data_IF_807559074281
#
_entry.id   IF_807559074281
#
_cell.length_a   1.000
_cell.length_b   1.000
_cell.length_c   1.000
_cell.angle_alpha   90.00
_cell.angle_beta   90.00
_cell.angle_gamma   90.00
#
_symmetry.space_group_name_H-M   'P 1'
#
loop_
_entity.id
_entity.type
_entity.pdbx_description
1 polymer ?
#
# COMPACT_ATOMS: atom_id res chain seq x y z
N UNK A 1 -4.99 9.34 16.83
CA UNK A 1 -4.46 8.89 14.91
C UNK A 1 -3.42 7.68 15.37
N UNK A 2 -3.87 6.59 14.71
CA UNK A 2 -3.46 5.29 14.71
C UNK A 2 -2.00 5.57 13.84
N UNK A 3 -1.05 4.57 14.44
CA UNK A 3 0.04 4.64 13.71
C UNK A 3 0.42 3.16 13.90
N UNK A 4 1.16 2.24 12.93
CA UNK A 4 1.18 1.16 12.95
C UNK A 4 2.82 1.15 13.51
N UNK A 5 3.00 0.28 14.59
CA UNK A 5 4.26 -0.12 14.91
C UNK A 5 4.96 -0.63 14.47
N UNK A 6 6.75 -0.45 14.03
CA UNK A 6 7.70 -1.07 13.71
C UNK A 6 7.51 -2.28 13.75
N UNK A 7 7.31 -3.34 12.83
CA UNK A 7 7.77 -4.76 13.33
C UNK A 7 9.07 -5.16 13.41
N UNK A 8 10.01 -6.45 13.64
CA UNK A 8 11.26 -6.88 13.59
C UNK A 8 11.34 -7.50 11.65
N UNK A 9 9.83 -7.88 11.34
CA UNK A 9 9.85 -8.61 10.24
C UNK A 9 10.27 -7.56 8.85
N UNK A 10 10.03 -6.18 8.87
CA UNK A 10 10.66 -5.30 7.98
C UNK A 10 9.27 -5.69 6.51
N UNK A 11 8.52 -6.04 7.17
CA UNK A 11 7.17 -5.89 6.12
C UNK A 11 7.24 -4.29 5.66
N UNK A 12 8.11 -3.89 4.52
CA UNK A 12 8.09 -3.07 3.85
C UNK A 12 8.01 -1.70 4.45
N UNK A 13 9.19 -0.89 5.27
CA UNK A 13 9.16 0.23 5.65
C UNK A 13 8.59 0.91 5.26
N UNK A 14 7.60 1.12 6.29
CA UNK A 14 6.04 2.21 6.14
C UNK A 14 5.64 2.49 4.92
N UNK A 15 5.00 1.69 3.60
CA UNK A 15 4.13 2.22 2.80
C UNK A 15 2.72 1.76 2.73
N UNK A 16 2.29 2.64 3.26
CA UNK A 16 0.68 2.28 3.10
C UNK A 16 0.92 4.08 2.82
N UNK A 17 0.29 4.47 1.73
CA UNK A 17 0.13 5.77 1.33
C UNK A 17 -1.35 6.04 2.35
N UNK A 18 -1.07 7.27 3.52
CA UNK A 18 -2.63 7.12 4.18
C UNK A 18 -3.22 8.04 3.38
N UNK A 19 -4.35 7.02 3.05
CA UNK A 19 -5.43 7.65 1.76
C UNK A 19 -6.59 8.03 3.30
N UNK A 20 -6.06 9.33 3.41
CA UNK A 20 -7.39 9.90 3.73
C UNK A 20 -6.90 10.99 3.82
N UNK A 21 -7.08 12.33 3.34
CA UNK A 21 -6.76 13.90 3.78
C UNK A 21 -5.83 14.54 4.23
N UNK A 22 -4.86 15.10 2.93
CA UNK A 22 -3.82 15.64 3.58
C UNK A 22 -2.36 15.07 3.34
N UNK A 23 -1.99 14.80 2.07
CA UNK A 23 -0.35 14.57 1.98
C UNK A 23 0.83 15.20 2.20
N UNK A 24 1.63 15.34 3.19
CA UNK A 24 2.76 16.06 2.94
C UNK A 24 3.77 15.32 3.75
N UNK A 25 5.11 14.66 2.88
CA UNK A 25 5.72 13.26 3.46
C UNK A 25 7.20 14.37 3.88
N UNK A 26 7.21 14.21 5.42
CA UNK A 26 8.62 14.52 5.74
C UNK A 26 9.34 13.26 4.96
N UNK A 27 10.32 13.74 3.93
CA UNK A 27 11.20 12.97 3.41
C UNK A 27 12.38 13.03 4.68
N UNK A 28 12.38 11.82 4.93
CA UNK A 28 13.28 11.29 6.16
C UNK A 28 13.93 10.10 5.62
N UNK A 29 15.16 9.98 5.12
CA UNK A 29 16.42 9.18 4.96
C UNK A 29 16.69 7.72 4.62
N UNK A 30 16.99 7.54 3.34
CA UNK A 30 17.68 6.01 3.47
C UNK A 30 18.53 5.23 4.28
N UNK A 31 18.07 4.26 3.73
CA UNK A 31 19.14 2.96 3.68
C UNK A 31 18.66 1.51 2.64
N UNK A 32 19.39 1.20 1.85
CA UNK A 32 18.88 0.31 1.06
C UNK A 32 19.02 -0.88 1.87
N UNK A 33 18.15 -1.71 1.42
CA UNK A 33 18.23 -3.27 1.87
C UNK A 33 18.37 -3.97 0.18
N UNK A 34 19.01 -4.98 0.56
CA UNK A 34 19.13 -5.60 -0.85
C UNK A 34 18.51 -5.76 -2.43
N UNK A 35 19.40 -6.16 -3.41
CA UNK A 35 18.70 -6.22 -4.75
C UNK A 35 17.79 -7.28 -5.09
N UNK A 36 16.46 -7.66 -4.59
CA UNK A 36 15.80 -8.88 -4.02
C UNK A 36 14.66 -8.40 -4.67
N UNK A 37 14.14 -7.33 -4.65
CA UNK A 37 12.87 -6.72 -4.75
C UNK A 37 12.71 -5.83 -6.30
N UNK A 38 12.83 -6.91 -6.77
CA UNK A 38 13.08 -5.57 -8.62
C UNK A 38 11.55 -4.42 -8.75
N UNK A 39 10.26 -4.42 -8.03
CA UNK A 39 8.86 -4.39 -7.41
C UNK A 39 9.54 -2.74 -7.10
N UNK A 40 10.34 -2.98 -5.89
CA UNK A 40 10.96 -1.06 -5.21
C UNK A 40 10.98 -0.15 -6.17
N UNK A 41 12.08 -0.69 -7.03
CA UNK A 41 12.96 0.76 -7.60
C UNK A 41 11.41 1.18 -9.27
N UNK A 42 10.83 -0.04 -9.48
CA UNK A 42 9.57 0.70 -10.10
C UNK A 42 8.74 1.50 -9.33
N UNK A 43 8.63 0.96 -8.56
CA UNK A 43 7.22 1.34 -7.70
C UNK A 43 7.80 3.11 -7.22
N UNK A 44 8.75 3.28 -6.73
CA UNK A 44 9.56 4.66 -6.62
C UNK A 44 9.65 5.56 -7.92
N UNK A 45 10.03 4.85 -9.07
CA UNK A 45 9.58 5.56 -10.51
C UNK A 45 8.25 5.89 -10.95
N UNK A 46 7.16 5.03 -10.68
CA UNK A 46 5.84 5.42 -10.55
C UNK A 46 5.26 6.69 -9.83
N UNK A 47 5.98 6.31 -8.56
CA UNK A 47 5.42 7.57 -7.73
C UNK A 47 5.70 8.67 -7.95
N UNK A 48 6.96 9.22 -9.11
CA UNK A 48 8.04 10.17 -9.05
C UNK A 48 7.59 10.73 -10.30
N UNK A 49 6.51 9.90 -11.44
CA UNK A 49 5.89 9.99 -12.89
C UNK A 49 4.38 10.72 -12.20
N UNK A 50 3.62 9.97 -11.43
CA UNK A 50 2.26 10.19 -10.70
C UNK A 50 1.77 10.25 -9.90
N UNK A 51 2.23 11.33 -9.16
CA UNK A 51 2.46 11.20 -7.52
C UNK A 51 0.85 11.51 -7.00
N UNK A 52 -0.10 11.22 -7.85
CA UNK A 52 -1.12 11.16 -6.60
C UNK A 52 -2.43 10.40 -7.85
N UNK A 53 -3.86 10.13 -7.09
CA UNK A 53 -4.71 9.21 -7.87
C UNK A 53 -5.28 10.60 -9.16
N UNK A 54 -5.07 11.20 -8.80
CA UNK A 54 -5.66 12.54 -9.88
C UNK A 54 -4.32 12.60 -11.09
N UNK A 55 -3.62 12.57 -10.59
CA UNK A 55 -2.31 12.07 -11.92
C UNK A 55 -2.44 11.30 -12.77
N UNK A 56 -2.37 9.83 -11.65
CA UNK A 56 -2.94 8.42 -12.10
C UNK A 56 -4.37 8.32 -13.15
N UNK A 57 -4.93 8.64 -12.64
CA UNK A 57 -6.36 8.50 -13.35
C UNK A 57 -6.44 9.14 -14.99
N UNK A 58 -5.46 10.23 -14.77
CA UNK A 58 -5.45 10.71 -16.31
C UNK A 58 -4.12 10.00 -17.13
N UNK A 59 -3.06 9.19 -16.49
CA UNK A 59 -2.51 9.01 -17.47
C UNK A 59 -2.28 8.15 -18.40
N UNK A 60 -1.47 7.61 -19.48
CA UNK A 60 -1.33 7.00 -20.12
C UNK A 60 -1.07 5.43 -20.13
N UNK A 61 -1.83 4.59 -20.08
CA UNK A 61 -1.63 3.00 -19.47
C UNK A 61 -0.73 2.62 -20.46
N UNK A 62 -0.53 2.79 -21.69
CA UNK A 62 1.10 2.26 -22.23
C UNK A 62 1.89 2.92 -21.49
N UNK A 63 2.33 4.16 -21.10
CA UNK A 63 3.46 4.80 -20.35
C UNK A 63 3.81 4.05 -19.07
N UNK A 64 2.46 4.00 -17.90
CA UNK A 64 2.34 2.19 -17.04
C UNK A 64 2.65 1.09 -17.30
N UNK A 65 2.18 0.91 -18.16
CA UNK A 65 2.44 -0.64 -19.01
C UNK A 65 4.08 -0.74 -18.92
N UNK A 66 4.69 -0.02 -19.69
CA UNK A 66 5.97 0.45 -20.22
C UNK A 66 6.78 0.17 -18.91
N UNK A 67 6.37 0.96 -17.90
CA UNK A 67 7.31 1.09 -16.50
C UNK A 67 7.22 -0.34 -15.84
N UNK A 68 6.31 -0.72 -16.08
CA UNK A 68 5.86 -2.18 -15.42
C UNK A 68 6.17 -3.23 -15.84
N UNK A 69 6.94 -3.45 -16.75
CA UNK A 69 6.93 -4.67 -17.89
C UNK A 69 7.95 -5.52 -16.79
N UNK A 70 9.00 -4.70 -16.44
CA UNK A 70 9.87 -6.13 -15.57
C UNK A 70 9.39 -6.39 -14.23
N UNK A 71 8.14 -6.42 -14.36
CA UNK A 71 7.57 -7.17 -13.27
C UNK A 71 6.22 -7.66 -13.31
N UNK A 72 5.82 -8.15 -14.78
CA UNK A 72 5.08 -8.95 -15.28
C UNK A 72 3.28 -8.46 -15.25
N UNK A 73 2.52 -9.34 -16.39
CA UNK A 73 1.20 -8.40 -15.63
C UNK A 73 0.70 -6.88 -16.42
N UNK A 74 1.51 -6.30 -16.91
CA UNK A 74 2.04 -4.65 -16.92
C UNK A 74 0.77 -4.04 -17.40
N UNK A 75 0.31 -4.48 -18.71
CA UNK A 75 -1.11 -4.12 -19.14
C UNK A 75 -2.21 -4.22 -18.38
N UNK A 76 -2.23 -5.23 -17.51
CA UNK A 76 -3.32 -5.14 -16.90
C UNK A 76 -3.37 -4.75 -15.67
N UNK A 77 -2.31 -4.71 -14.75
CA UNK A 77 -1.75 -3.32 -14.17
C UNK A 77 -1.91 -2.47 -14.56
N UNK A 78 -1.50 -1.84 -15.31
CA UNK A 78 -1.88 -0.65 -15.90
C UNK A 78 -3.60 0.32 -15.82
N UNK A 79 -3.98 -0.97 -16.80
CA UNK A 79 -5.29 -0.73 -16.41
C UNK A 79 -6.26 -0.61 -15.15
N UNK A 80 -5.70 -1.42 -14.33
CA UNK A 80 -6.10 -1.78 -12.70
C UNK A 80 -5.39 -0.42 -12.19
N UNK A 81 -4.45 -0.03 -11.83
CA UNK A 81 -4.05 1.25 -11.16
C UNK A 81 -4.95 2.43 -12.06
N UNK A 82 -5.08 2.98 -12.93
CA UNK A 82 -5.87 3.93 -13.42
C UNK A 82 -7.23 3.69 -13.23
N UNK A 83 -7.80 2.69 -13.52
CA UNK A 83 -9.41 2.39 -12.97
C UNK A 83 -9.40 2.62 -11.53
N UNK A 84 -8.55 2.05 -10.42
CA UNK A 84 -8.65 2.28 -9.31
C UNK A 84 -8.43 3.83 -8.87
N UNK A 85 -7.72 4.42 -9.93
CA UNK A 85 -7.62 5.85 -9.11
C UNK A 85 -8.54 6.66 -9.49
N UNK A 86 -9.51 6.28 -9.87
CA UNK A 86 -10.65 6.64 -10.62
C UNK A 86 -11.71 6.90 -10.15
N UNK A 87 -11.87 5.16 -9.49
CA UNK A 87 -13.08 4.86 -8.31
C UNK A 87 -12.24 5.58 -7.32
N UNK A 88 -11.14 5.36 -6.55
CA UNK A 88 -10.60 6.31 -5.52
C UNK A 88 -11.08 7.57 -4.85
N UNK A 89 -11.22 8.08 -6.38
CA UNK A 89 -11.69 9.49 -5.94
C UNK A 89 -13.43 9.97 -6.11
N UNK A 90 -13.96 9.15 -7.33
CA UNK A 90 -15.18 8.91 -7.71
C UNK A 90 -16.24 8.57 -6.81
N UNK A 91 -15.80 7.18 -6.67
CA UNK A 91 -17.00 6.54 -5.69
C UNK A 91 -16.79 6.47 -4.26
N UNK A 92 -18.29 6.55 -3.63
CA UNK A 92 -18.54 6.37 -2.24
C UNK A 92 -17.89 5.16 -1.61
N UNK A 93 -16.61 5.07 -0.77
CA UNK A 93 -16.17 3.57 -0.74
C UNK A 93 -16.02 3.70 0.69
N UNK A 94 -16.12 2.79 1.71
CA UNK A 94 -15.45 2.22 2.98
C UNK A 94 -14.38 1.65 3.20
N UNK A 95 -14.44 0.88 2.75
CA UNK A 95 -13.42 -0.18 2.90
C UNK A 95 -12.29 -0.45 1.27
N UNK A 96 -11.16 -0.15 0.95
CA UNK A 96 -10.34 -0.46 -0.31
C UNK A 96 -11.09 -1.41 -1.04
N UNK A 97 -11.45 -2.23 -0.37
CA UNK A 97 -11.61 -3.99 -1.25
C UNK A 97 -12.65 -3.75 -2.32
N UNK A 98 -13.68 -2.60 -2.20
CA UNK A 98 -14.81 -2.39 -2.96
C UNK A 98 -14.69 -1.86 -4.06
N UNK A 99 -12.86 -1.31 -4.19
CA UNK A 99 -12.36 -0.53 -5.25
C UNK A 99 -11.50 -1.38 -6.48
N UNK A 100 -12.03 -1.34 -7.05
CA UNK A 100 -11.30 -2.38 -8.47
C UNK A 100 -9.74 -2.68 -8.25
N UNK A 101 -9.41 -3.90 -8.22
CA UNK A 101 -7.46 -4.35 -8.30
C UNK A 101 -7.72 -4.20 -6.71
N UNK A 102 -8.07 -4.08 -5.79
CA UNK A 102 -8.34 -4.20 -4.48
C UNK A 102 -8.56 -5.85 -4.26
N UNK A 103 -7.64 -6.57 -3.56
CA UNK A 103 -8.47 -8.15 -3.09
C UNK A 103 -8.19 -7.89 -1.51
N UNK A 104 -8.61 -9.03 -0.66
CA UNK A 104 -8.77 -9.13 0.47
C UNK A 104 -7.22 -8.40 1.17
N UNK A 105 -5.92 -9.02 0.56
CA UNK A 105 -4.66 -8.89 1.13
C UNK A 105 -4.64 -7.00 1.24
N UNK A 106 -4.89 -6.76 0.18
CA UNK A 106 -4.75 -4.80 0.22
C UNK A 106 -6.00 -4.74 1.35
N UNK A 107 -6.96 -4.83 1.06
CA UNK A 107 -7.59 -4.59 2.66
C UNK A 107 -7.46 -4.86 4.08
N UNK A 108 -7.08 -5.99 4.29
CA UNK A 108 -6.72 -6.30 5.24
C UNK A 108 -5.52 -5.56 6.13
N UNK A 109 -4.41 -5.37 4.71
CA UNK A 109 -3.09 -4.14 5.04
C UNK A 109 -4.07 -2.81 4.81
N UNK A 110 -4.70 -2.68 4.84
CA UNK A 110 -5.47 -1.16 4.62
C UNK A 110 -6.20 -0.79 6.20
N UNK A 111 -6.67 -1.96 6.68
CA UNK A 111 -7.61 -1.99 7.72
C UNK A 111 -6.13 -1.95 8.98
N UNK A 112 -5.53 -2.82 8.84
CA UNK A 112 -4.26 -2.67 9.85
C UNK A 112 -3.50 -1.38 9.96
N UNK A 113 -2.97 -0.75 9.25
CA UNK A 113 -2.17 -0.05 9.00
C UNK A 113 -2.35 1.41 8.84
N UNK A 114 -3.52 1.56 8.32
CA UNK A 114 -4.76 2.83 7.76
C UNK A 114 -5.20 3.13 8.61
N UNK A 115 -6.60 2.22 9.08
CA UNK A 115 -7.49 2.61 10.22
C UNK A 115 -7.26 2.19 11.43
N UNK A 116 -6.27 1.29 11.67
CA UNK A 116 -5.78 0.05 13.56
C UNK A 116 -6.72 -0.44 13.79
N UNK A 117 -7.72 -0.75 12.72
CA UNK A 117 -8.76 -2.03 13.01
C UNK A 117 -7.99 -3.58 13.25
N UNK A 118 -6.48 -3.71 13.32
CA UNK A 118 -5.49 -4.72 13.66
C UNK A 118 -6.62 -5.67 14.00
N UNK A 119 -7.24 -5.67 15.35
CA UNK A 119 -8.05 -6.34 16.23
C UNK A 119 -9.22 -7.32 15.75
N UNK A 120 -9.86 -6.59 14.64
CA UNK A 120 -10.58 -6.68 13.57
C UNK A 120 -10.64 -7.54 12.72
N UNK A 121 -8.97 -8.07 12.11
CA UNK A 121 -8.87 -8.17 10.68
C UNK A 121 -8.57 -9.90 11.06
N UNK A 122 -8.26 -10.39 10.09
CA UNK A 122 -7.87 -12.06 10.17
C UNK A 122 -7.12 -12.18 8.55
N UNK A 123 -5.95 -11.94 8.82
CA UNK A 123 -5.42 -11.68 7.71
C UNK A 123 -4.92 -13.38 7.20
N UNK A 124 -4.75 -13.73 5.70
CA UNK A 124 -4.50 -14.52 5.22
C UNK A 124 -3.35 -14.93 4.00
N UNK A 125 -2.66 -13.46 3.53
CA UNK A 125 -1.20 -13.37 3.61
C UNK A 125 -0.12 -14.07 4.85
N UNK A 126 1.13 -14.56 4.15
CA UNK A 126 1.75 -15.26 4.97
C UNK A 126 2.28 -13.85 5.65
N UNK A 127 2.88 -13.21 5.04
CA UNK A 127 4.06 -11.90 5.74
C UNK A 127 2.69 -10.82 6.35
N UNK A 128 1.75 -10.72 6.28
CA UNK A 128 0.99 -10.18 6.60
C UNK A 128 0.69 -10.88 7.94
N UNK A 129 0.24 -12.12 8.29
CA UNK A 129 0.10 -13.09 9.34
C UNK A 129 1.51 -12.55 10.64
N UNK A 130 2.57 -12.57 10.00
CA UNK A 130 3.72 -12.84 10.65
C UNK A 130 3.81 -11.35 11.19
N UNK A 131 3.39 -10.29 10.89
CA UNK A 131 3.22 -8.61 11.40
C UNK A 131 1.84 -8.84 12.67
N UNK A 132 0.80 -9.50 12.26
CA UNK A 132 -0.61 -9.45 12.79
C UNK A 132 -0.18 -10.27 13.77
N UNK A 133 0.69 -11.48 14.02
CA UNK A 133 0.91 -12.04 15.31
C UNK A 133 1.89 -11.83 16.44
N UNK A 134 2.62 -10.73 15.59
CA UNK A 134 3.82 -10.01 16.24
C UNK A 134 2.97 -8.68 16.80
N UNK A 135 2.00 -8.33 16.43
CA UNK A 135 0.88 -7.20 17.10
C UNK A 135 0.64 -7.69 18.15
N UNK A 136 -0.30 -8.64 17.81
CA UNK A 136 -1.07 -9.48 19.06
C UNK A 136 -0.25 -9.90 19.83
N UNK A 137 1.32 -10.18 20.47
CA UNK A 137 2.28 -10.56 20.97
C UNK A 137 2.43 -9.20 22.00
N UNK A 138 2.54 -8.18 21.07
CA UNK A 138 3.41 -7.10 21.87
C UNK A 138 2.05 -5.75 21.96
N UNK A 139 1.23 -5.77 21.75
CA UNK A 139 0.31 -4.33 21.62
C UNK A 139 0.27 -3.79 23.17
N UNK A 140 -0.02 -4.69 23.96
CA UNK A 140 0.12 -4.38 25.69
C UNK A 140 1.24 -3.42 26.01
N UNK A 141 2.76 -4.18 25.67
CA UNK A 141 3.80 -3.12 25.71
C UNK A 141 4.05 -1.73 24.79
N UNK A 142 3.49 -2.35 23.79
CA UNK A 142 3.62 -1.27 22.99
C UNK A 142 2.11 0.12 23.27
N UNK A 143 1.53 0.04 24.20
CA UNK A 143 0.53 0.74 24.65
C UNK A 143 -0.79 1.19 23.43
N UNK A 144 -1.22 -0.27 23.16
CA UNK A 144 -2.11 -0.24 21.98
C UNK A 144 -3.63 -0.88 22.62
N UNK A 145 -3.94 -1.31 23.52
CA UNK A 145 -4.83 -1.57 24.34
C UNK A 145 -6.00 -0.73 24.09
#
# INVERSE_FOLDING_TARGET
KWTPPKSPFNLYKNRFLTIRGSFSWPRYFSTKPPVRDAALPVLWTFFDLWPSAEATKTANWEEISELLQPLGLHVSRAHTLIRFSEEYLNVNWTYPIELHGIGKYGNDSYRIFCLGEWKQVAPSDHKLNDYHRWLWKNYRSLGLD
#
